data_IF_949845777691
#
_entry.id   IF_949845777691
#
_cell.length_a   1.000
_cell.length_b   1.000
_cell.length_c   1.000
_cell.angle_alpha   90.00
_cell.angle_beta   90.00
_cell.angle_gamma   90.00
#
_symmetry.space_group_name_H-M   'P 1'
#
loop_
_entity.id
_entity.type
_entity.pdbx_description
1 polymer ?
#
# COMPACT_ATOMS: atom_id res chain seq x y z
N UNK A 1 3.72 -2.06 -18.73
CA UNK A 1 5.10 -2.34 -18.40
C UNK A 1 5.38 -3.69 -17.53
N UNK A 2 4.63 -4.21 -16.89
CA UNK A 2 4.95 -5.52 -16.23
C UNK A 2 5.01 -6.84 -17.06
N UNK A 3 3.81 -6.92 -17.94
CA UNK A 3 4.07 -7.85 -19.07
C UNK A 3 5.11 -7.85 -19.56
N UNK A 4 5.15 -6.68 -20.09
CA UNK A 4 6.48 -6.45 -21.25
C UNK A 4 7.76 -7.28 -20.79
N UNK A 5 7.91 -6.76 -19.46
CA UNK A 5 9.16 -7.15 -19.00
C UNK A 5 9.25 -9.03 -18.47
N UNK A 6 8.12 -9.13 -18.19
CA UNK A 6 7.78 -10.87 -17.79
C UNK A 6 7.84 -11.54 -19.42
N UNK A 7 7.29 -10.85 -20.33
CA UNK A 7 7.35 -11.57 -21.63
C UNK A 7 8.99 -11.10 -22.59
N UNK A 8 9.64 -10.75 -22.32
CA UNK A 8 11.21 -10.50 -22.38
C UNK A 8 11.81 -11.60 -21.59
N UNK A 9 11.37 -12.43 -20.67
CA UNK A 9 12.68 -13.74 -19.93
C UNK A 9 13.61 -13.43 -19.50
N UNK A 10 14.21 -11.87 -19.40
CA UNK A 10 15.41 -11.81 -19.80
C UNK A 10 15.88 -11.55 -17.82
N UNK A 11 15.01 -11.55 -16.76
CA UNK A 11 15.09 -11.30 -15.44
C UNK A 11 14.95 -11.94 -14.49
N UNK A 12 15.47 -11.62 -13.42
CA UNK A 12 14.94 -12.91 -12.38
C UNK A 12 14.12 -11.97 -11.31
N UNK A 13 14.40 -10.88 -11.25
CA UNK A 13 14.09 -9.77 -10.02
C UNK A 13 13.41 -8.53 -10.58
N UNK A 14 12.17 -8.20 -10.58
CA UNK A 14 11.94 -7.07 -10.95
C UNK A 14 11.50 -5.99 -9.77
N UNK A 15 11.88 -4.77 -10.04
CA UNK A 15 11.51 -3.43 -8.83
C UNK A 15 10.47 -2.61 -9.31
N UNK A 16 9.50 -1.94 -8.72
CA UNK A 16 9.34 -0.44 -8.99
C UNK A 16 9.42 0.79 -7.97
N UNK A 17 9.56 1.23 -9.10
CA UNK A 17 9.61 2.45 -8.52
C UNK A 17 8.64 3.86 -8.87
N UNK A 18 8.32 4.84 -7.78
CA UNK A 18 7.21 5.99 -7.99
C UNK A 18 8.23 6.87 -9.21
N UNK A 19 7.66 7.16 -10.18
CA UNK A 19 8.43 7.98 -11.11
C UNK A 19 8.47 9.61 -10.83
N UNK A 20 7.96 10.15 -9.58
CA UNK A 20 8.20 11.39 -9.23
C UNK A 20 9.47 11.43 -8.02
N UNK A 21 9.67 10.92 -7.70
CA UNK A 21 10.93 11.04 -6.77
C UNK A 21 11.97 11.54 -6.80
N UNK A 22 11.78 12.87 -5.88
CA UNK A 22 13.25 14.02 -6.48
C UNK A 22 14.35 13.49 -5.73
N UNK A 23 14.53 12.97 -4.55
CA UNK A 23 15.52 12.52 -4.29
C UNK A 23 16.42 11.06 -4.50
N UNK A 24 16.19 10.79 -6.44
CA UNK A 24 16.66 9.45 -6.80
C UNK A 24 18.05 9.45 -6.67
N UNK A 25 18.31 8.33 -6.02
CA UNK A 25 19.78 7.82 -6.20
C UNK A 25 20.15 6.23 -6.92
N UNK A 26 21.15 5.94 -7.24
CA UNK A 26 21.14 4.46 -7.73
C UNK A 26 21.60 3.28 -6.89
N UNK A 27 21.88 4.01 -5.40
CA UNK A 27 22.06 3.32 -4.33
C UNK A 27 20.46 2.74 -3.92
N UNK A 28 19.45 3.40 -3.78
CA UNK A 28 17.58 3.23 -3.80
C UNK A 28 17.52 1.92 -4.57
N UNK A 29 17.77 1.40 -5.90
CA UNK A 29 17.75 0.80 -6.48
C UNK A 29 18.42 -0.26 -6.18
N UNK A 30 19.52 0.09 -5.79
CA UNK A 30 20.29 -1.70 -5.21
C UNK A 30 20.18 -2.23 -3.87
N UNK A 31 19.86 -1.27 -3.19
CA UNK A 31 19.66 -1.65 -1.95
C UNK A 31 18.15 -2.50 -2.41
N UNK A 32 17.16 -2.16 -2.86
CA UNK A 32 15.95 -2.68 -2.96
C UNK A 32 15.88 -4.35 -3.70
N UNK A 33 16.91 -4.23 -4.84
CA UNK A 33 17.22 -5.65 -5.35
C UNK A 33 18.29 -6.53 -4.36
N UNK A 34 18.96 -5.55 -3.98
CA UNK A 34 19.79 -7.12 -3.08
C UNK A 34 19.38 -8.04 -2.10
N UNK A 35 18.63 -8.00 -1.20
CA UNK A 35 17.79 -8.88 -0.77
C UNK A 35 17.17 -10.18 -1.30
N UNK A 36 16.92 -9.64 -2.94
CA UNK A 36 16.21 -11.05 -3.50
C UNK A 36 17.46 -11.33 -4.60
N UNK A 37 18.25 -10.41 -4.90
CA UNK A 37 19.19 -10.71 -5.87
C UNK A 37 20.81 -11.47 -4.73
N UNK A 38 20.64 -11.68 -4.38
CA UNK A 38 21.84 -12.15 -2.86
C UNK A 38 21.74 -13.52 -3.13
N UNK A 39 23.03 -14.59 -3.72
CA UNK A 39 22.43 -15.55 -3.61
C UNK A 39 22.73 -16.60 -2.12
N UNK A 40 23.08 -15.41 -1.18
CA UNK A 40 23.06 -16.24 -0.07
C UNK A 40 21.91 -15.65 0.79
N UNK A 41 20.45 -15.12 0.60
CA UNK A 41 19.11 -14.95 0.56
C UNK A 41 18.07 -15.84 0.11
N UNK A 42 16.94 -15.85 0.67
CA UNK A 42 16.17 -16.70 0.18
C UNK A 42 14.57 -15.80 0.18
N UNK A 43 15.04 -14.31 -0.13
CA UNK A 43 13.60 -13.41 -0.64
C UNK A 43 13.26 -13.68 -1.56
N UNK A 44 12.07 -13.38 -1.66
CA UNK A 44 11.19 -13.55 -2.80
C UNK A 44 10.45 -12.03 -3.16
N UNK A 45 10.57 -11.23 -1.83
CA UNK A 45 9.63 -10.14 -1.65
C UNK A 45 10.28 -9.05 -1.03
N UNK A 46 11.08 -7.68 -1.32
CA UNK A 46 11.24 -6.99 -0.43
C UNK A 46 10.86 -5.81 -0.76
N UNK A 47 10.37 -5.03 0.24
CA UNK A 47 9.30 -3.55 0.78
C UNK A 47 10.65 -2.70 1.27
N UNK A 48 10.15 -1.80 0.04
CA UNK A 48 11.17 -0.12 0.84
C UNK A 48 10.42 0.32 1.79
N UNK A 49 11.34 1.48 2.74
CA UNK A 49 10.74 1.97 3.84
C UNK A 49 11.49 3.22 3.95
N UNK A 50 11.09 4.36 4.53
CA UNK A 50 11.92 5.53 4.57
C UNK A 50 11.54 6.68 5.36
N UNK A 51 12.16 7.77 6.12
CA UNK A 51 11.36 8.36 6.53
C UNK A 51 11.06 9.69 5.72
N UNK A 52 9.93 10.39 5.44
CA UNK A 52 9.50 11.34 4.94
C UNK A 52 9.42 13.14 5.41
N UNK A 53 10.42 13.54 5.89
CA UNK A 53 10.42 14.86 6.47
C UNK A 53 10.76 16.04 5.24
N UNK A 54 9.54 17.09 5.48
CA UNK A 54 10.10 18.02 4.38
C UNK A 54 11.60 18.71 5.15
N UNK A 55 12.97 18.96 4.98
CA UNK A 55 13.72 19.32 5.53
C UNK A 55 13.16 21.29 5.25
N UNK A 56 12.56 21.80 4.44
CA UNK A 56 12.01 23.63 4.24
C UNK A 56 11.01 23.84 5.39
N UNK A 57 10.55 22.78 5.31
CA UNK A 57 8.95 22.97 6.26
C UNK A 57 9.45 22.22 7.97
N UNK A 58 10.69 21.84 7.95
CA UNK A 58 10.86 20.80 8.88
C UNK A 58 9.37 20.08 9.97
N UNK A 59 8.79 19.30 8.57
CA UNK A 59 7.49 18.65 9.08
C UNK A 59 7.23 17.16 8.58
N UNK A 60 6.79 15.94 9.18
CA UNK A 60 6.86 15.04 8.88
C UNK A 60 5.40 14.70 7.36
N UNK A 61 5.96 14.18 6.41
CA UNK A 61 4.84 13.58 5.79
C UNK A 61 4.25 12.76 5.85
N UNK A 62 3.26 11.97 4.28
CA UNK A 62 2.47 11.13 4.57
C UNK A 62 1.29 11.17 4.48
N UNK A 63 0.75 11.81 5.32
CA UNK A 63 -0.19 12.22 6.24
C UNK A 63 -1.76 11.15 5.73
N UNK A 64 -1.82 10.00 4.51
CA UNK A 64 -2.34 8.92 4.59
C UNK A 64 -1.76 7.39 5.30
N UNK A 65 -0.49 7.42 4.91
CA UNK A 65 0.18 6.58 5.86
C UNK A 65 -0.01 6.23 6.86
N UNK A 66 0.50 7.53 8.07
CA UNK A 66 0.43 8.18 9.20
C UNK A 66 -1.40 8.11 9.91
N UNK A 67 -1.90 8.88 9.29
CA UNK A 67 -2.95 9.45 10.03
C UNK A 67 -4.08 8.19 9.44
N UNK A 68 -3.84 7.71 8.26
CA UNK A 68 -5.24 6.56 7.95
C UNK A 68 -4.70 4.82 7.81
N UNK A 69 -3.33 4.43 7.45
CA UNK A 69 -3.22 2.95 6.94
C UNK A 69 -2.93 2.61 8.40
N UNK A 70 -1.78 2.73 9.08
CA UNK A 70 -1.13 2.81 10.50
C UNK A 70 -2.28 2.30 11.83
N UNK A 71 -3.00 4.00 11.55
CA UNK A 71 -4.27 3.36 12.35
C UNK A 71 -5.62 2.85 12.53
N UNK A 72 -5.73 2.72 11.15
CA UNK A 72 -6.78 1.69 10.44
C UNK A 72 -6.74 0.31 10.85
N UNK A 73 -4.90 -0.03 10.15
CA UNK A 73 -4.85 -1.45 10.27
C UNK A 73 -4.81 -1.57 11.76
N UNK A 74 -3.95 -1.00 12.18
CA UNK A 74 -3.82 -1.30 14.07
C UNK A 74 -5.18 -1.75 14.77
N UNK A 75 -6.23 -1.07 14.36
CA UNK A 75 -7.38 -0.84 14.57
C UNK A 75 -7.93 -2.03 14.40
N UNK A 76 -8.21 -2.13 13.06
CA UNK A 76 -8.91 -3.43 12.49
C UNK A 76 -7.71 -4.56 13.02
N UNK A 77 -7.04 -4.65 13.48
CA UNK A 77 -6.06 -5.63 13.86
C UNK A 77 -7.11 -6.11 15.52
N UNK A 78 -7.22 -5.01 15.79
CA UNK A 78 -7.58 -5.44 17.50
C UNK A 78 -8.75 -5.77 17.78
N UNK A 79 -9.28 -5.45 16.67
CA UNK A 79 -11.38 -5.74 16.48
C UNK A 79 -11.16 -6.97 15.96
N UNK A 80 -10.37 -7.51 14.85
CA UNK A 80 -10.61 -8.87 14.34
C UNK A 80 -10.34 -10.21 15.65
N UNK A 81 -9.08 -9.74 16.33
CA UNK A 81 -8.80 -10.15 17.55
C UNK A 81 -9.86 -10.31 18.81
N UNK A 82 -10.78 -9.48 19.04
CA UNK A 82 -11.60 -9.09 19.99
C UNK A 82 -12.63 -10.04 19.58
N UNK A 83 -13.16 -10.07 18.20
CA UNK A 83 -14.18 -10.48 17.82
C UNK A 83 -13.63 -12.36 17.57
N UNK A 84 -12.34 -12.68 17.88
CA UNK A 84 -11.97 -14.01 17.16
C UNK A 84 -11.79 -14.13 16.00
N UNK A 85 -11.70 -13.34 14.71
CA UNK A 85 -11.74 -13.45 13.97
C UNK A 85 -9.82 -13.71 13.69
N UNK A 86 -9.11 -14.99 13.93
CA UNK A 86 -7.72 -14.86 14.35
C UNK A 86 -6.89 -15.06 13.03
N UNK A 87 -7.67 -15.45 11.70
CA UNK A 87 -7.10 -15.21 10.67
C UNK A 87 -7.01 -13.89 10.37
N UNK A 88 -7.74 -13.09 9.86
CA UNK A 88 -8.02 -11.13 9.62
C UNK A 88 -7.19 -10.88 11.02
N UNK A 89 -6.97 -11.22 11.96
CA UNK A 89 -6.45 -10.82 13.43
C UNK A 89 -4.80 -10.94 12.81
N UNK A 90 -4.22 -11.65 12.55
CA UNK A 90 -2.89 -12.20 11.64
C UNK A 90 -2.44 -11.44 10.30
N UNK A 91 -3.83 -11.11 9.65
CA UNK A 91 -3.30 -10.25 8.09
C UNK A 91 -3.09 -9.20 8.52
N UNK A 92 -3.99 -8.45 9.10
CA UNK A 92 -3.87 -6.95 10.13
C UNK A 92 -2.72 -6.84 10.96
N UNK A 93 -2.08 -7.97 11.53
CA UNK A 93 -0.79 -7.99 12.28
C UNK A 93 0.55 -8.26 11.01
N UNK A 94 0.29 -8.63 10.05
CA UNK A 94 1.23 -8.87 9.06
C UNK A 94 1.27 -7.03 8.81
N UNK A 95 -0.17 -6.86 8.10
CA UNK A 95 0.05 -5.44 7.36
C UNK A 95 0.82 -4.49 8.39
N UNK A 96 0.51 -4.33 9.64
CA UNK A 96 1.15 -3.81 10.68
C UNK A 96 2.71 -3.59 10.83
N UNK A 97 3.80 -4.58 10.57
CA UNK A 97 4.89 -4.92 10.71
C UNK A 97 5.48 -4.33 9.43
N UNK A 98 4.59 -3.90 8.70
CA UNK A 98 5.67 -2.56 7.87
C UNK A 98 5.50 -1.07 8.04
N UNK A 99 7.32 -0.67 7.77
CA UNK A 99 7.37 0.85 8.14
C UNK A 99 6.48 1.37 7.61
N UNK A 100 6.38 1.69 6.14
CA UNK A 100 5.93 2.22 5.22
C UNK A 100 5.55 1.29 4.24
N UNK A 101 3.83 1.04 4.98
CA UNK A 101 3.06 -0.13 3.71
C UNK A 101 2.32 0.61 2.22
N UNK A 102 2.58 2.21 1.98
CA UNK A 102 2.12 2.80 0.95
C UNK A 102 3.24 3.36 0.23
N UNK A 103 4.49 2.46 1.01
CA UNK A 103 5.59 2.57 -0.36
C UNK A 103 5.56 2.40 -1.59
N UNK A 104 5.47 3.11 -2.81
CA UNK A 104 5.94 2.47 -4.05
C UNK A 104 6.89 1.72 -4.73
N UNK A 105 7.97 1.79 -3.71
CA UNK A 105 9.05 1.23 -4.00
C UNK A 105 9.04 -0.34 -3.11
N UNK A 106 9.25 -1.77 -4.21
CA UNK A 106 9.16 -2.85 -3.77
C UNK A 106 9.92 -3.49 -4.95
N UNK A 107 10.73 -4.78 -4.12
CA UNK A 107 10.94 -5.91 -5.33
C UNK A 107 10.27 -7.03 -5.50
N UNK A 108 10.71 -8.18 -6.10
CA UNK A 108 10.06 -9.34 -6.23
C UNK A 108 10.83 -9.99 -7.35
N UNK A 109 10.60 -11.20 -6.87
CA UNK A 109 11.13 -12.10 -7.76
C UNK A 109 9.90 -12.28 -9.23
N UNK A 110 10.62 -12.41 -10.28
CA UNK A 110 9.63 -12.94 -11.59
C UNK A 110 8.52 -13.59 -11.54
N UNK A 111 9.18 -14.94 -10.97
CA UNK A 111 7.82 -15.98 -10.56
C UNK A 111 6.96 -14.95 -9.58
N UNK A 112 6.97 -14.62 -8.95
CA UNK A 112 6.18 -14.37 -7.57
C UNK A 112 5.01 -12.81 -8.21
N UNK A 113 5.90 -12.06 -9.31
CA UNK A 113 5.25 -10.98 -10.23
C UNK A 113 4.37 -11.67 -11.22
N UNK A 114 4.70 -13.06 -11.81
CA UNK A 114 3.31 -13.74 -12.58
C UNK A 114 2.28 -14.29 -12.33
N UNK A 115 2.46 -14.81 -10.21
CA UNK A 115 1.65 -14.88 -9.74
C UNK A 115 0.67 -14.02 -8.96
N UNK A 116 1.18 -12.36 -9.05
CA UNK A 116 -0.11 -11.60 -8.17
C UNK A 116 -0.96 -11.10 -9.28
N UNK A 117 -1.58 -10.91 -8.22
CA UNK A 117 -3.43 -9.93 -9.31
C UNK A 117 -2.56 -8.62 -8.47
N UNK A 118 -2.85 -7.68 -9.93
CA UNK A 118 -2.76 -6.50 -9.74
C UNK A 118 -3.60 -5.16 -9.49
N UNK A 119 -3.95 -4.39 -8.43
CA UNK A 119 -4.68 -3.24 -8.56
C UNK A 119 -4.08 -2.47 -9.21
N UNK A 120 -5.63 -2.09 -9.68
CA UNK A 120 -5.68 -0.83 -10.86
C UNK A 120 -5.40 0.77 -10.09
N UNK A 121 -6.06 0.84 -8.95
CA UNK A 121 -5.95 2.02 -8.10
C UNK A 121 -5.68 2.34 -7.24
N UNK A 122 -5.74 2.81 -6.24
CA UNK A 122 -4.90 3.56 -4.63
C UNK A 122 -4.52 2.30 -3.98
N UNK A 123 -5.30 1.42 -3.82
CA UNK A 123 -5.33 0.36 -3.16
C UNK A 123 -3.90 -0.92 -4.14
N UNK A 124 -3.18 -0.65 -5.00
CA UNK A 124 -1.89 -1.21 -5.13
C UNK A 124 -0.75 -1.53 -4.33
N UNK A 125 -0.27 -1.06 -3.40
CA UNK A 125 0.36 -0.99 -2.39
C UNK A 125 -0.18 -2.03 -1.46
N UNK A 126 -1.63 -2.19 -0.95
CA UNK A 126 -1.97 -2.71 0.02
C UNK A 126 -2.08 -3.81 -0.59
N UNK A 127 -3.03 -3.71 -2.08
CA UNK A 127 -3.37 -5.17 -2.45
C UNK A 127 -2.11 -6.22 -2.91
N UNK A 128 -0.58 -5.50 -3.32
CA UNK A 128 0.38 -6.48 -3.55
C UNK A 128 0.98 -6.93 -2.37
N UNK A 129 0.69 -6.06 -0.88
CA UNK A 129 1.13 -7.00 0.35
C UNK A 129 0.32 -7.91 0.68
N UNK A 130 -1.52 -7.60 0.64
CA UNK A 130 -1.94 -8.93 0.70
C UNK A 130 -2.01 -9.67 -0.28
N UNK A 131 -1.57 -10.08 -1.49
CA UNK A 131 -1.02 -10.76 -2.46
C UNK A 131 0.45 -11.73 -1.49
N UNK A 132 1.35 -10.61 -1.52
CA UNK A 132 2.68 -11.14 -0.66
C UNK A 132 2.22 -12.22 0.85
N UNK A 133 1.63 -11.57 1.61
CA UNK A 133 0.31 -12.71 2.25
C UNK A 133 0.18 -14.07 2.23
N UNK A 134 -0.59 -14.13 0.97
CA UNK A 134 -1.36 -15.19 0.74
C UNK A 134 -0.69 -16.26 -0.06
N UNK A 135 1.33 -16.34 -0.75
CA UNK A 135 1.18 -16.46 -1.50
C UNK A 135 2.92 -17.26 -0.58
N UNK A 136 3.32 -15.96 0.37
CA UNK A 136 5.11 -16.44 1.06
C UNK A 136 4.68 -16.32 2.20
N UNK A 137 5.62 -17.31 2.67
CA UNK A 137 5.97 -17.27 4.45
C UNK A 137 6.69 -16.46 4.78
N UNK A 138 6.50 -15.49 6.02
CA UNK A 138 6.90 -14.69 6.67
C UNK A 138 8.73 -14.09 6.17
N UNK A 139 9.09 -15.53 6.43
CA UNK A 139 11.36 -15.48 6.03
C UNK A 139 11.18 -14.88 4.38
N UNK A 140 10.65 -15.08 3.75
CA UNK A 140 10.70 -14.95 2.42
C UNK A 140 10.29 -13.36 2.25
N UNK A 141 10.26 -12.64 3.18
CA UNK A 141 9.72 -11.35 3.45
C UNK A 141 10.90 -10.71 3.60
N UNK A 142 11.65 -9.62 2.95
CA UNK A 142 12.28 -8.51 3.71
C UNK A 142 11.54 -6.67 3.88
N UNK A 143 11.84 -6.18 4.71
CA UNK A 143 12.20 -4.71 4.57
C UNK A 143 13.38 -4.15 4.56
N UNK A 144 13.43 -2.97 3.51
CA UNK A 144 14.79 -2.05 3.70
C UNK A 144 14.66 -0.99 3.73
N UNK A 145 15.49 -0.11 4.30
CA UNK A 145 15.64 1.23 4.68
C UNK A 145 16.07 1.76 3.39
N UNK A 146 15.50 2.19 2.52
CA UNK A 146 16.18 2.76 1.43
C UNK A 146 17.18 3.96 1.50
N UNK A 147 16.60 5.19 1.99
CA UNK A 147 17.22 6.57 2.24
C UNK A 147 16.83 6.98 3.61
N UNK A 148 18.04 8.07 3.77
CA UNK A 148 17.71 8.35 5.23
C UNK A 148 16.75 9.61 5.17
N UNK A 149 16.39 10.30 4.27
CA UNK A 149 14.94 11.04 3.84
C UNK A 149 14.92 10.93 2.46
N UNK A 150 13.46 10.47 2.22
CA UNK A 150 12.53 10.52 0.75
C UNK A 150 11.76 11.86 0.27
N UNK A 151 12.03 12.30 -0.55
CA UNK A 151 11.05 13.18 -1.31
C UNK A 151 10.42 12.98 -2.57
N UNK A 152 9.15 13.09 -2.98
CA UNK A 152 8.35 12.99 -4.45
C UNK A 152 7.42 14.20 -4.47
N UNK A 153 7.20 14.69 -5.20
CA UNK A 153 5.78 15.86 -5.58
C UNK A 153 4.97 16.21 -4.09
N UNK A 154 4.37 16.61 -3.79
CA UNK A 154 3.44 16.58 -2.66
C UNK A 154 1.99 16.70 -3.25
N UNK A 155 0.89 16.12 -3.36
CA UNK A 155 -0.57 16.27 -3.41
C UNK A 155 -1.16 16.72 -2.57
N UNK A 156 -1.58 18.19 -2.84
CA UNK A 156 -2.58 19.35 -1.81
C UNK A 156 -3.85 17.90 -1.43
N UNK A 157 -4.44 18.54 -0.27
CA UNK A 157 -5.44 18.21 0.22
C UNK A 157 -6.23 19.13 -0.70
N UNK A 158 -7.12 18.60 -1.93
CA UNK A 158 -8.06 18.90 -2.39
C UNK A 158 -9.59 18.59 -1.36
N UNK A 159 -10.04 19.64 -1.10
CA UNK A 159 -11.62 19.78 -0.29
C UNK A 159 -12.44 19.78 -1.35
N UNK A 160 -12.00 20.23 -2.51
CA UNK A 160 -13.45 20.67 -3.50
C UNK A 160 -13.86 19.65 -4.20
N UNK A 161 -12.87 18.35 -4.53
CA UNK A 161 -12.57 17.72 -6.06
C UNK A 161 -12.34 16.07 -5.11
N UNK A 162 -13.98 15.76 -5.11
CA UNK A 162 -14.05 14.51 -4.52
C UNK A 162 -13.17 13.12 -5.06
N UNK A 163 -12.89 13.32 -6.77
CA UNK A 163 -12.65 12.35 -7.25
C UNK A 163 -10.99 12.67 -7.70
N UNK A 164 -10.05 13.68 -6.78
CA UNK A 164 -9.16 13.72 -6.93
C UNK A 164 -8.45 13.86 -5.71
N UNK A 165 -6.97 13.46 -5.37
CA UNK A 165 -5.86 13.99 -4.33
C UNK A 165 -6.35 12.97 -3.08
N UNK A 166 -6.21 13.27 -2.03
CA UNK A 166 -6.26 11.80 -0.54
C UNK A 166 -7.14 11.44 -0.63
N UNK A 167 -8.32 12.29 -0.88
CA UNK A 167 -9.55 11.20 -0.31
C UNK A 167 -9.88 10.74 -1.12
N UNK A 168 -9.66 10.42 -2.88
CA UNK A 168 -9.39 9.26 -3.49
C UNK A 168 -8.83 7.89 -2.68
N UNK A 169 -7.54 8.40 -2.70
CA UNK A 169 -6.74 7.47 -2.34
C UNK A 169 -7.49 6.79 -0.94
N UNK A 170 -7.65 7.59 -0.07
CA UNK A 170 -8.38 6.69 1.36
C UNK A 170 -9.60 5.75 1.12
N UNK A 171 -9.92 6.40 0.06
CA UNK A 171 -11.56 5.15 -0.27
C UNK A 171 -11.02 4.04 -1.02
N UNK A 172 -9.98 4.37 -2.17
CA UNK A 172 -9.58 3.46 -2.85
C UNK A 172 -9.08 1.84 -1.75
N UNK A 173 -8.15 2.76 -0.93
CA UNK A 173 -7.34 1.72 -0.01
C UNK A 173 -8.41 0.72 1.15
N UNK A 174 -9.20 2.07 1.17
CA UNK A 174 -10.52 1.56 1.99
C UNK A 174 -11.57 0.14 1.84
N UNK A 175 -11.58 0.68 0.60
CA UNK A 175 -12.70 -0.25 -0.26
C UNK A 175 -11.83 -1.84 -0.33
N UNK A 176 -10.71 -1.50 -0.56
CA UNK A 176 -9.75 -2.70 -0.80
C UNK A 176 -9.94 -3.68 0.78
N UNK A 177 -9.51 -3.15 1.64
CA UNK A 177 -9.70 -3.79 2.93
C UNK A 177 -11.11 -3.82 3.55
N UNK A 178 -12.00 -3.26 3.24
CA UNK A 178 -13.71 -3.47 3.30
C UNK A 178 -14.19 -4.95 2.36
N UNK A 179 -13.65 -5.05 1.44
CA UNK A 179 -13.93 -6.36 0.11
C UNK A 179 -13.02 -7.46 0.61
N UNK A 180 -11.95 -7.08 1.37
CA UNK A 180 -11.00 -7.98 1.64
C UNK A 180 -11.46 -9.29 2.84
N UNK A 181 -11.74 -7.94 3.84
CA UNK A 181 -12.52 -8.35 4.89
C UNK A 181 -14.16 -9.30 4.67
N UNK A 182 -14.88 -8.62 3.99
CA UNK A 182 -15.67 -9.11 3.50
C UNK A 182 -15.76 -10.85 2.85
N UNK A 183 -14.76 -11.02 1.85
CA UNK A 183 -14.27 -12.11 1.44
C UNK A 183 -13.60 -13.27 2.44
N UNK A 184 -13.65 -12.47 3.62
CA UNK A 184 -13.21 -13.91 4.57
C UNK A 184 -14.01 -13.97 5.67
N UNK A 185 -15.36 -13.50 5.19
CA UNK A 185 -16.46 -13.63 6.04
C UNK A 185 -17.24 -12.81 7.36
N UNK A 186 -16.17 -11.29 7.36
CA UNK A 186 -16.91 -10.89 8.24
C UNK A 186 -17.94 -9.93 7.35
N UNK A 187 -19.16 -9.93 8.60
CA UNK A 187 -20.25 -9.30 8.38
C UNK A 187 -20.46 -7.77 8.35
N UNK A 188 -20.51 -7.00 7.00
CA UNK A 188 -20.12 -5.03 7.16
C UNK A 188 -21.67 -4.79 7.25
N UNK A 189 -22.25 -5.29 8.81
CA UNK A 189 -23.24 -4.14 8.42
C UNK A 189 -22.68 -2.96 9.27
N UNK A 190 -24.49 -2.28 9.32
CA UNK A 190 -24.18 -0.68 9.99
C UNK A 190 -23.15 -1.08 11.69
N UNK A 191 -23.90 -1.73 12.44
CA UNK A 191 -23.23 -1.61 13.77
C UNK A 191 -21.80 -2.25 13.86
N UNK A 192 -21.51 -3.49 12.93
CA UNK A 192 -19.64 -3.62 12.65
C UNK A 192 -18.83 -2.14 11.90
N UNK A 193 -19.79 -1.36 11.45
CA UNK A 193 -18.94 -0.35 10.87
C UNK A 193 -18.87 1.27 11.60
N UNK A 194 -20.09 1.11 12.17
CA UNK A 194 -20.35 2.57 13.38
C UNK A 194 -19.27 1.59 14.14
N UNK A 195 -18.54 0.35 14.87
CA UNK A 195 -17.46 -0.09 15.35
C UNK A 195 -16.49 0.39 15.01
N UNK A 196 -16.14 0.47 13.82
CA UNK A 196 -14.73 0.30 12.66
C UNK A 196 -14.45 1.62 12.53
N UNK A 197 -15.29 2.57 12.46
CA UNK A 197 -15.09 4.23 12.35
C UNK A 197 -14.89 4.54 13.84
N UNK A 198 -15.42 3.96 14.98
CA UNK A 198 -15.22 4.71 15.88
C UNK A 198 -13.85 4.27 16.36
N UNK A 199 -13.58 2.78 16.44
CA UNK A 199 -11.83 2.11 16.73
C UNK A 199 -11.07 2.85 16.07
N UNK A 200 -11.26 2.98 14.99
CA UNK A 200 -10.22 3.85 13.50
C UNK A 200 -9.75 4.97 14.45
N UNK A 201 -10.61 5.96 14.27
CA UNK A 201 -10.91 7.34 14.92
C UNK A 201 -10.07 8.03 16.84
N UNK A 202 -10.37 6.68 17.50
CA UNK A 202 -9.54 6.77 18.79
C UNK A 202 -8.37 6.02 19.00
N UNK A 203 -8.23 5.16 17.57
CA UNK A 203 -6.23 4.84 17.09
C UNK A 203 -5.82 6.39 16.48
N UNK A 204 -6.23 6.69 15.65
CA UNK A 204 -5.81 7.50 14.92
C UNK A 204 -5.26 8.96 15.96
N UNK A 205 -6.21 8.97 17.04
CA UNK A 205 -6.14 10.52 18.09
C UNK A 205 -5.10 9.91 19.11
N UNK A 206 -4.79 8.63 18.87
CA UNK A 206 -3.43 8.16 20.20
C UNK A 206 -1.93 8.31 18.97
N UNK A 207 -1.91 7.92 17.41
CA UNK A 207 -0.69 7.98 16.81
C UNK A 207 -0.38 9.74 16.49
N UNK A 208 -1.91 10.24 16.90
CA UNK A 208 -1.21 11.80 16.75
C UNK A 208 -0.44 12.33 17.68
N UNK A 209 -0.79 11.95 18.97
CA UNK A 209 -0.13 12.37 20.22
C UNK A 209 1.17 11.66 19.81
N UNK A 210 1.83 10.43 19.60
CA UNK A 210 2.63 10.28 19.72
C UNK A 210 3.55 10.97 18.22
N UNK A 211 2.97 11.12 17.14
CA UNK A 211 3.72 11.86 16.36
C UNK A 211 3.96 13.43 16.60
N UNK A 212 3.08 13.53 18.02
CA UNK A 212 3.25 15.16 18.01
C UNK A 212 4.68 15.42 19.49
N UNK A 213 4.70 13.91 20.08
CA UNK A 213 5.72 13.70 21.03
C UNK A 213 7.48 13.48 20.09
N UNK A 214 7.11 12.38 18.81
CA UNK A 214 8.29 12.31 17.89
C UNK A 214 8.62 13.77 17.24
N UNK A 215 7.85 14.68 16.91
CA UNK A 215 8.09 15.93 16.61
C UNK A 215 8.80 16.92 17.13
N UNK A 216 8.44 16.82 18.78
CA UNK A 216 9.05 17.74 19.61
C UNK A 216 10.38 16.93 19.94
N UNK A 217 10.46 15.83 20.08
CA UNK A 217 12.02 15.49 20.23
C UNK A 217 12.90 15.69 19.09
N UNK A 218 12.21 15.93 17.99
CA UNK A 218 13.18 16.41 16.60
C UNK A 218 13.13 17.90 15.82
N UNK A 219 12.82 17.90 16.66
CA UNK A 219 12.74 19.77 16.51
C UNK A 219 11.44 20.13 14.86
N UNK A 220 10.85 19.29 14.99
CA UNK A 220 10.13 19.48 13.45
C UNK A 220 8.85 20.57 14.29
N UNK A 221 8.31 20.76 13.17
CA UNK A 221 6.98 21.50 13.34
C UNK A 221 5.94 20.37 13.19
N UNK A 222 4.79 20.70 14.00
CA UNK A 222 4.06 19.77 13.99
C UNK A 222 2.09 20.44 14.63
N UNK A 223 1.35 20.88 13.75
CA UNK A 223 -0.16 21.06 13.73
C UNK A 223 -0.76 19.95 14.42
N UNK A 224 -1.52 19.66 15.61
CA UNK A 224 -2.04 18.71 16.30
C UNK A 224 -3.13 19.08 16.06
N UNK A 225 -3.97 20.07 15.58
CA UNK A 225 -5.94 20.52 15.03
C UNK A 225 -5.73 20.26 13.49
N UNK A 226 -4.39 20.52 12.99
CA UNK A 226 -4.59 20.11 11.24
C UNK A 226 -4.80 19.21 11.67
N UNK A 227 -3.84 18.01 12.06
CA UNK A 227 -4.05 16.81 12.00
C UNK A 227 -5.17 15.86 12.32
N UNK A 228 -5.71 16.37 13.25
CA UNK A 228 -6.90 15.59 14.07
C UNK A 228 -7.85 16.41 12.95
N UNK A 229 -7.75 17.69 12.15
CA UNK A 229 -9.28 17.69 11.02
C UNK A 229 -9.20 16.98 10.00
N UNK A 230 -7.60 16.33 10.06
CA UNK A 230 -7.30 15.64 8.81
C UNK A 230 -7.94 13.85 8.84
N UNK A 231 -7.88 13.58 10.51
CA UNK A 231 -8.77 12.48 10.52
C UNK A 231 -9.90 12.37 10.56
N UNK A 232 -10.63 13.21 10.98
CA UNK A 232 -12.42 13.47 10.76
C UNK A 232 -12.52 13.05 9.62
N UNK A 233 -11.56 13.98 8.69
CA UNK A 233 -12.06 13.67 7.17
C UNK A 233 -12.15 12.26 6.61
N UNK A 234 -10.71 12.14 7.09
CA UNK A 234 -10.63 10.46 6.72
C UNK A 234 -11.12 9.40 7.26
N UNK A 235 -12.14 9.48 8.29
CA UNK A 235 -13.38 8.79 8.66
C UNK A 235 -14.55 8.99 7.74
N UNK A 236 -14.53 10.03 7.45
CA UNK A 236 -15.77 10.56 6.52
C UNK A 236 -15.59 9.69 5.20
N UNK A 237 -14.51 9.78 4.97
CA UNK A 237 -14.07 8.72 3.38
C UNK A 237 -13.99 7.25 3.53
N UNK A 238 -13.59 6.77 4.68
CA UNK A 238 -14.01 5.73 5.21
C UNK A 238 -16.04 5.22 5.01
N UNK A 239 -16.80 6.00 5.97
CA UNK A 239 -17.60 6.00 6.00
C UNK A 239 -18.51 5.79 4.38
N UNK A 240 -17.55 6.97 3.17
CA UNK A 240 -17.74 7.10 1.66
C UNK A 240 -17.65 5.77 1.33
N UNK A 241 -16.14 5.08 1.45
CA UNK A 241 -15.73 3.72 0.73
C UNK A 241 -16.70 2.15 1.40
N UNK A 242 -17.45 2.87 2.65
CA UNK A 242 -18.56 1.57 2.59
C UNK A 242 -19.56 1.55 2.08
N UNK A 243 -20.57 3.07 1.74
CA UNK A 243 -21.27 2.98 1.24
C UNK A 243 -21.50 2.52 -0.63
N UNK A 244 -20.16 3.56 -0.95
CA UNK A 244 -19.56 2.52 -2.38
C UNK A 244 -19.57 1.25 -1.96
N UNK A 245 -19.45 0.29 -1.18
CA UNK A 245 -19.31 -1.01 -1.25
C UNK A 245 -20.71 -1.64 -0.99
N UNK A 246 -21.35 -0.84 -0.96
CA UNK A 246 -22.54 -1.82 -1.19
C UNK A 246 -22.87 -1.94 -2.40
N UNK A 247 -22.82 -1.00 -3.35
CA UNK A 247 -22.77 -1.08 -4.88
C UNK A 247 -22.72 -2.26 -5.36
N UNK A 248 -22.76 -2.27 -7.00
CA UNK A 248 -21.96 -3.95 -7.75
C UNK A 248 -20.53 -3.68 -7.28
N UNK A 249 -20.04 -4.88 -7.30
CA UNK A 249 -18.59 -5.24 -6.82
C UNK A 249 -18.42 -5.06 -8.09
N UNK A 250 -16.86 -3.79 -8.60
CA UNK A 250 -16.25 -3.95 -9.81
C UNK A 250 -15.15 -4.50 -8.86
N UNK A 251 -14.70 -5.51 -10.36
CA UNK A 251 -13.17 -6.17 -9.73
C UNK A 251 -12.09 -5.37 -9.37
N UNK A 252 -11.81 -4.99 -8.41
CA UNK A 252 -10.81 -3.87 -8.36
C UNK A 252 -8.99 -4.44 -8.64
N UNK A 253 -8.80 -5.97 -8.89
CA UNK A 253 -7.72 -6.77 -9.22
C UNK A 253 -7.64 -7.10 -10.44
N UNK A 254 -6.71 -6.58 -11.57
CA UNK A 254 -6.32 -7.06 -12.73
C UNK A 254 -5.64 -8.79 -12.40
N UNK A 255 -6.34 -9.40 -13.38
CA UNK A 255 -5.81 -11.08 -12.85
C UNK A 255 -4.23 -11.01 -13.04
N UNK A 256 -3.67 -12.47 -12.40
CA UNK A 256 -2.40 -12.40 -12.57
C UNK A 256 -1.58 -12.79 -13.85
N UNK A 257 -0.62 -12.81 -14.36
CA UNK A 257 -0.20 -12.23 -15.50
C UNK A 257 0.13 -14.26 -16.19
N UNK A 258 0.33 -15.56 -14.89
CA UNK A 258 0.00 -16.76 -14.88
C UNK A 258 -1.30 -17.33 -15.68
N UNK A 259 -2.62 -15.93 -14.87
CA UNK A 259 -4.06 -16.62 -15.52
C UNK A 259 -4.33 -16.06 -17.25
N UNK A 260 -3.76 -15.09 -16.56
CA UNK A 260 -4.02 -14.20 -18.34
C UNK A 260 -3.03 -15.18 -19.41
N UNK A 261 -2.05 -15.76 -19.44
CA UNK A 261 -1.49 -16.34 -20.31
C UNK A 261 -1.94 -17.63 -20.06
N UNK A 262 -2.68 -18.66 -19.34
CA UNK A 262 -3.45 -20.03 -19.80
C UNK A 262 -4.48 -19.06 -20.53
N UNK A 263 -5.23 -18.44 -20.50
CA UNK A 263 -6.57 -18.02 -21.28
C UNK A 263 -6.27 -17.17 -22.57
N UNK A 264 -5.28 -16.68 -22.64
CA UNK A 264 -4.74 -15.91 -23.65
C UNK A 264 -3.09 -16.49 -23.75
N UNK A 265 -2.72 -17.91 -24.59
CA UNK A 265 -1.60 -18.58 -24.69
C UNK A 265 -0.42 -17.48 -25.66
N UNK A 266 -0.70 -16.68 -26.30
CA UNK A 266 -0.29 -15.75 -27.27
C UNK A 266 0.14 -14.29 -26.38
N UNK A 267 -0.56 -13.68 -25.47
CA UNK A 267 -0.48 -12.63 -25.09
C UNK A 267 0.99 -12.27 -24.66
N UNK A 268 1.60 -12.38 -24.63
CA UNK A 268 3.35 -12.08 -24.77
C UNK A 268 3.76 -11.91 -25.79
N UNK A 269 3.85 -12.93 -27.16
CA UNK A 269 4.06 -12.13 -28.18
C UNK A 269 3.15 -11.15 -28.61
N UNK A 270 1.73 -11.16 -28.63
CA UNK A 270 1.06 -9.62 -28.99
C UNK A 270 1.52 -8.43 -28.11
N UNK A 271 2.24 -8.17 -27.01
CA UNK A 271 2.28 -7.08 -26.10
C UNK A 271 3.96 -7.17 -26.88
N UNK A 272 4.55 -7.97 -26.72
CA UNK A 272 6.02 -7.66 -28.14
C UNK A 272 5.88 -7.21 -29.61
N UNK A 273 4.80 -7.75 -29.89
CA UNK A 273 4.50 -6.92 -31.27
C UNK A 273 4.08 -5.80 -31.34
N UNK A 274 3.41 -5.63 -30.21
CA UNK A 274 2.34 -4.12 -30.43
C UNK A 274 3.52 -3.00 -29.20
N UNK A 275 4.77 -3.10 -29.14
CA UNK A 275 5.43 -2.33 -28.28
C UNK A 275 6.28 -1.96 -29.65
N UNK A 276 6.90 -3.05 -30.37
CA UNK A 276 7.56 -2.90 -32.10
C UNK A 276 7.10 -2.19 -32.72
N UNK A 277 5.62 -2.17 -33.09
CA UNK A 277 4.62 -1.87 -33.60
C UNK A 277 4.61 0.24 -32.91
N UNK A 278 4.80 0.05 -31.64
CA UNK A 278 4.60 1.61 -31.31
C UNK A 278 6.15 2.59 -30.99
N UNK A 279 7.12 1.69 -31.81
CA UNK A 279 8.30 2.32 -31.50
C UNK A 279 9.08 2.68 -32.94
N UNK A 280 7.94 2.18 -33.87
CA UNK A 280 8.31 2.24 -35.26
C UNK A 280 8.02 3.67 -35.85
#
# INVERSE_FOLDING_TARGET
ALGYILAKEDCDVIALHDCDIVTYDRILLGRLIEPIANPNSDFQFCKGYYARISPDEKAMKGRVTRLFVTPFVDAMRDLMYTRRHLELGRFFSYHRSFKYPLAGEFSFTAQLARGINVAYDWGLEVATLSQVYDQLIPRKIAQIDLIPNYEHKHQALSSEDKNKGLHRMVVDIAKFYLTYMRSHGVPLDDAFVDMMLHTYYQNALKFIRKYSDDAEVNDLNYDRYQEEATVRHFRGFLWTAWEQSKGPHEATLIPSWNRVCYSLPDIYTRILEAVEADNE
#
